data_IF_400057755634
#
_entry.id   IF_400057755634
#
_cell.length_a   1.000
_cell.length_b   1.000
_cell.length_c   1.000
_cell.angle_alpha   90.00
_cell.angle_beta   90.00
_cell.angle_gamma   90.00
#
_symmetry.space_group_name_H-M   'P 1'
#
loop_
_entity.id
_entity.type
_entity.pdbx_description
1 polymer ?
#
# COMPACT_ATOMS: atom_id res chain seq x y z
N UNK A 1 -12.11 -10.95 6.54
CA UNK A 1 -11.13 -10.12 5.63
C UNK A 1 -10.94 -8.98 7.08
N UNK A 2 -11.92 -8.37 7.45
CA UNK A 2 -12.16 -7.25 8.32
C UNK A 2 -11.16 -7.29 9.75
N UNK A 3 -11.13 -8.40 10.80
CA UNK A 3 -9.97 -8.45 11.47
C UNK A 3 -9.03 -8.67 11.13
N UNK A 4 -8.27 -9.14 9.85
CA UNK A 4 -6.84 -8.50 9.27
C UNK A 4 -6.80 -7.36 9.13
N UNK A 5 -7.40 -6.23 8.09
CA UNK A 5 -7.64 -5.09 8.09
C UNK A 5 -7.70 -4.38 9.36
N UNK A 6 -7.85 -4.44 10.31
CA UNK A 6 -7.77 -3.82 11.69
C UNK A 6 -6.84 -4.20 12.22
N UNK A 7 -5.86 -5.03 12.21
CA UNK A 7 -4.51 -5.46 12.86
C UNK A 7 -3.79 -4.61 12.07
N UNK A 8 -3.34 -4.78 10.59
CA UNK A 8 -2.72 -3.87 9.52
C UNK A 8 -2.91 -2.65 9.73
N UNK A 9 -3.92 -1.89 9.81
CA UNK A 9 -4.36 -0.69 10.12
C UNK A 9 -4.03 0.07 11.41
N UNK A 10 -4.07 -1.13 12.84
CA UNK A 10 -3.79 -0.49 13.82
C UNK A 10 -2.28 -0.38 13.80
N UNK A 11 -1.33 -1.18 13.18
CA UNK A 11 0.02 -1.34 13.13
C UNK A 11 0.30 -0.30 12.39
N UNK A 12 -0.47 -0.03 10.90
CA UNK A 12 -0.05 1.44 9.98
C UNK A 12 0.07 3.05 11.23
N UNK A 13 -1.19 2.73 11.68
CA UNK A 13 -0.77 4.04 13.06
C UNK A 13 -0.23 4.54 13.91
N UNK A 14 0.31 2.93 14.38
CA UNK A 14 1.32 3.18 15.24
C UNK A 14 2.95 3.55 14.66
N UNK A 15 2.94 2.76 13.55
CA UNK A 15 3.85 3.15 12.38
C UNK A 15 3.95 4.70 12.11
N UNK A 16 2.95 5.18 11.75
CA UNK A 16 2.84 6.80 11.08
C UNK A 16 2.95 7.66 12.30
N UNK A 17 2.38 7.24 13.72
CA UNK A 17 3.17 8.27 15.01
C UNK A 17 4.03 8.10 15.42
N UNK A 18 4.99 7.12 15.56
CA UNK A 18 6.17 6.79 15.87
C UNK A 18 7.52 7.79 14.62
N UNK A 19 6.96 6.99 13.40
CA UNK A 19 8.15 7.58 12.70
C UNK A 19 7.75 8.54 11.79
N UNK A 20 7.33 9.87 12.25
CA UNK A 20 6.80 10.81 11.37
C UNK A 20 7.65 11.87 10.78
N UNK A 21 7.53 11.94 9.55
CA UNK A 21 8.37 12.68 8.56
C UNK A 21 9.70 11.84 8.12
N UNK A 22 9.56 10.47 8.49
CA UNK A 22 10.35 9.79 8.19
C UNK A 22 9.81 8.54 6.94
N UNK A 23 11.33 8.19 5.59
CA UNK A 23 10.61 7.09 4.88
C UNK A 23 11.05 5.65 5.33
N UNK A 24 9.67 5.16 5.81
CA UNK A 24 9.81 3.47 6.08
C UNK A 24 9.79 2.48 4.89
N UNK A 25 10.08 1.61 4.96
CA UNK A 25 10.37 0.29 3.97
C UNK A 25 10.30 -0.88 5.01
N UNK A 26 9.18 -1.68 4.24
CA UNK A 26 8.23 -2.48 4.83
C UNK A 26 8.53 -3.85 3.90
N UNK A 27 9.53 -4.66 3.66
CA UNK A 27 9.42 -5.99 3.36
C UNK A 27 8.13 -6.82 3.82
N UNK A 28 7.22 -7.28 3.02
CA UNK A 28 6.17 -8.55 3.44
C UNK A 28 5.53 -9.18 1.85
N UNK A 29 4.69 -9.85 2.58
CA UNK A 29 4.11 -10.73 1.28
C UNK A 29 3.31 -9.53 0.95
N UNK A 30 2.28 -10.28 -0.58
CA UNK A 30 1.69 -9.84 -1.54
C UNK A 30 0.06 -9.62 -0.54
N UNK A 31 0.01 -10.58 0.09
CA UNK A 31 -1.24 -10.21 1.00
C UNK A 31 -1.68 -9.29 1.90
N UNK A 32 -0.39 -9.33 2.42
CA UNK A 32 -0.66 -7.86 3.77
C UNK A 32 -0.81 -6.30 2.95
N UNK A 33 0.09 -6.64 1.45
CA UNK A 33 0.12 -5.55 1.02
C UNK A 33 -1.88 -5.08 -0.05
N UNK A 34 -1.85 -6.18 -0.41
CA UNK A 34 -2.99 -6.12 -0.84
C UNK A 34 -4.23 -5.61 0.02
N UNK A 35 -4.30 -6.26 1.42
CA UNK A 35 -4.89 -5.49 2.23
C UNK A 35 -5.14 -4.30 2.70
N UNK A 36 -3.76 -3.78 2.67
CA UNK A 36 -3.32 -2.30 2.99
C UNK A 36 -4.12 -1.41 1.39
N UNK A 37 -4.03 -1.72 0.16
CA UNK A 37 -4.59 -1.31 -0.51
C UNK A 37 -5.78 -1.17 -1.12
N UNK A 38 -6.53 -2.37 -0.38
CA UNK A 38 -7.76 -2.23 -0.71
C UNK A 38 -8.44 -1.54 0.67
N UNK A 39 -7.66 -1.10 1.51
CA UNK A 39 -8.51 -0.28 2.78
C UNK A 39 -8.40 0.75 2.31
N UNK A 40 -8.13 1.52 1.77
CA UNK A 40 -7.48 2.59 0.98
C UNK A 40 -8.58 3.20 -0.23
N UNK A 41 -8.26 1.84 -1.32
CA UNK A 41 -9.13 2.03 -2.47
C UNK A 41 -9.95 0.81 -2.17
N UNK A 42 -11.60 0.52 -1.88
CA UNK A 42 -12.24 -0.10 -1.87
C UNK A 42 -12.42 -0.71 -3.45
N UNK A 43 -12.29 -0.55 -4.12
CA UNK A 43 -12.18 -0.88 -5.88
C UNK A 43 -10.71 -2.21 -5.61
N UNK A 44 -10.08 -1.90 -4.88
CA UNK A 44 -8.64 -2.71 -5.17
C UNK A 44 -9.36 -4.31 -5.19
N UNK A 45 -9.66 -4.87 -5.85
CA UNK A 45 -10.18 -6.52 -5.76
C UNK A 45 -9.16 -8.05 -6.25
N UNK A 46 -9.61 -8.87 -6.24
CA UNK A 46 -8.77 -9.74 -6.65
C UNK A 46 -8.06 -9.67 -7.90
N UNK A 47 -9.01 -9.32 -8.71
CA UNK A 47 -8.24 -8.91 -10.38
C UNK A 47 -7.07 -8.20 -10.38
N UNK A 48 -7.24 -7.13 -9.77
CA UNK A 48 -5.67 -6.22 -9.77
C UNK A 48 -4.77 -6.60 -9.34
N UNK A 49 -4.89 -7.57 -7.95
CA UNK A 49 -3.77 -8.48 -7.28
C UNK A 49 -3.09 -9.38 -7.84
N UNK A 50 -3.80 -10.20 -8.77
CA UNK A 50 -4.00 -11.26 -10.18
C UNK A 50 -2.97 -10.54 -10.99
N UNK A 51 -3.07 -9.20 -11.94
CA UNK A 51 -2.19 -8.46 -12.56
C UNK A 51 -1.10 -8.30 -11.71
N UNK A 52 -0.70 -7.75 -10.79
CA UNK A 52 0.27 -7.40 -9.96
C UNK A 52 0.96 -8.72 -9.47
N UNK A 53 1.09 -9.67 -9.38
CA UNK A 53 1.53 -10.59 -8.75
C UNK A 53 2.66 -11.23 -9.79
N UNK A 54 2.21 -10.90 -11.40
CA UNK A 54 3.49 -10.98 -12.35
C UNK A 54 4.83 -9.94 -12.05
N UNK A 55 4.95 -9.26 -11.37
CA UNK A 55 5.29 -7.93 -11.33
C UNK A 55 6.39 -7.87 -10.19
N UNK A 56 6.49 -9.39 -9.69
CA UNK A 56 7.80 -9.43 -8.48
C UNK A 56 8.81 -9.37 -8.88
N UNK A 57 9.72 -8.69 -7.72
CA UNK A 57 9.32 -7.80 -6.71
C UNK A 57 8.76 -6.58 -7.43
N UNK A 58 7.80 -6.62 -6.47
CA UNK A 58 6.75 -5.24 -6.62
C UNK A 58 6.87 -3.99 -5.35
N UNK A 59 6.87 -2.83 -5.82
CA UNK A 59 6.95 -1.49 -4.80
C UNK A 59 5.81 -1.01 -4.69
N UNK A 60 5.66 -0.71 -3.71
CA UNK A 60 4.11 0.37 -3.86
C UNK A 60 4.57 1.49 -2.84
N UNK A 61 4.23 2.37 -2.66
CA UNK A 61 4.69 3.94 -2.13
C UNK A 61 3.23 4.04 -1.85
N UNK A 62 3.26 4.51 -0.19
CA UNK A 62 1.89 4.94 0.45
C UNK A 62 2.64 6.14 0.70
N UNK A 63 1.99 7.64 0.58
CA UNK A 63 2.31 9.01 0.89
C UNK A 63 1.03 9.22 1.85
N UNK A 64 1.76 9.88 2.87
CA UNK A 64 0.65 9.84 4.15
C UNK A 64 0.73 11.22 4.07
N UNK A 65 -0.06 12.15 4.45
CA UNK A 65 0.04 14.01 4.85
C UNK A 65 -0.77 14.20 6.80
N UNK A 66 0.18 13.97 7.73
CA UNK A 66 -0.49 13.69 8.74
C UNK A 66 -0.58 11.94 8.95
N UNK A 67 -2.04 11.39 9.03
CA UNK A 67 -2.38 9.98 9.56
C UNK A 67 -3.26 9.88 8.31
N UNK A 68 -3.38 10.85 7.18
CA UNK A 68 -4.58 10.28 6.35
C UNK A 68 -3.42 10.19 4.67
N UNK A 69 -3.36 8.90 4.27
CA UNK A 69 -2.87 8.53 2.85
C UNK A 69 -3.93 9.55 1.78
N UNK A 70 -2.75 9.95 1.11
CA UNK A 70 -2.91 10.91 -0.13
C UNK A 70 -2.75 10.47 -1.40
N UNK A 71 -1.84 9.61 -1.47
CA UNK A 71 -1.76 9.00 -2.81
C UNK A 71 -1.06 7.75 -2.64
N UNK A 72 -1.51 6.68 -3.63
CA UNK A 72 -0.55 5.29 -3.67
C UNK A 72 -0.03 5.48 -4.85
N UNK A 73 0.81 4.63 -5.09
CA UNK A 73 1.71 4.32 -6.04
C UNK A 73 2.12 2.85 -6.24
N UNK A 74 2.53 2.25 -7.92
CA UNK A 74 3.26 1.46 -7.89
C UNK A 74 4.33 1.66 -8.39
N UNK A 75 5.48 0.90 -8.51
CA UNK A 75 6.99 1.31 -9.00
C UNK A 75 7.08 -0.66 -9.65
N UNK A 76 6.76 -0.30 -11.20
CA UNK A 76 7.93 -1.69 -11.84
C UNK A 76 8.97 -1.53 -12.07
N UNK A 77 9.83 -2.29 -10.87
CA UNK A 77 11.04 -2.12 -11.12
C UNK A 77 11.88 -2.80 -12.15
N UNK A 78 11.71 -3.19 -13.08
CA UNK A 78 12.03 -3.94 -14.39
C UNK A 78 11.89 -3.07 -15.30
N UNK A 79 10.58 -1.86 -15.44
CA UNK A 79 10.31 -1.06 -17.01
C UNK A 79 11.10 0.40 -16.17
N UNK A 80 10.80 0.71 -15.04
CA UNK A 80 11.17 1.34 -14.27
C UNK A 80 9.94 2.74 -14.42
N UNK A 81 8.97 1.96 -14.59
CA UNK A 81 7.69 2.62 -14.73
C UNK A 81 6.98 3.18 -13.60
N UNK A 82 6.14 3.91 -13.53
CA UNK A 82 5.55 4.43 -12.38
C UNK A 82 4.11 4.59 -12.71
N UNK A 83 3.33 3.85 -11.99
CA UNK A 83 1.36 3.77 -11.75
C UNK A 83 0.95 4.68 -10.29
N UNK A 84 -0.12 5.47 -10.89
CA UNK A 84 -0.82 5.97 -9.67
C UNK A 84 -1.68 4.70 -9.51
N UNK A 85 -2.14 4.22 -8.07
CA UNK A 85 -3.29 3.35 -8.18
C UNK A 85 -4.05 3.93 -7.10
N UNK A 86 -4.12 4.77 -6.40
CA UNK A 86 -4.71 5.81 -5.83
C UNK A 86 -4.54 6.97 -5.43
N UNK A 87 -5.53 8.10 -5.66
CA UNK A 87 -5.25 9.22 -5.17
C UNK A 87 -6.58 9.76 -3.80
N UNK A 88 -6.19 10.27 -3.38
CA UNK A 88 -7.35 10.80 -1.85
C UNK A 88 -7.98 12.24 -2.15
N UNK A 89 -9.52 12.12 -2.46
CA UNK A 89 -10.09 12.86 -2.90
C UNK A 89 -10.20 14.31 -1.90
#
# INVERSE_FOLDING_TARGET
MQEAQDRVIGFLNILLRNYRDQTLVISSHGTLLSVMIHYFDSDYGFQNFKLMKHLMPWIVKFVFSNEKCILIESYDVFQSVKHVLWSGN
#
